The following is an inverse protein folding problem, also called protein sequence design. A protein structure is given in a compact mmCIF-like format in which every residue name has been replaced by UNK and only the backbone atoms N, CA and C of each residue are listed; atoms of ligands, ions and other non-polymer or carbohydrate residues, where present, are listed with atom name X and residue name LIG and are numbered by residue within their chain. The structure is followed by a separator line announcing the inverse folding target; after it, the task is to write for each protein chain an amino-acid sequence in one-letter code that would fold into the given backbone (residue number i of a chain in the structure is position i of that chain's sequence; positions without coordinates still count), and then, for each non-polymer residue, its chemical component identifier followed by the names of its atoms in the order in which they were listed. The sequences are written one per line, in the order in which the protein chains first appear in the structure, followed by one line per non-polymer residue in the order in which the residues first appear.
data_IF_896426300066
#
_entry.id   IF_896426300066
#
_cell.length_a   1.000
_cell.length_b   1.000
_cell.length_c   1.000
_cell.angle_alpha   90.00
_cell.angle_beta   90.00
_cell.angle_gamma   90.00
#
_symmetry.space_group_name_H-M   'P 1'
#
loop_
_entity.id
_entity.type
_entity.pdbx_description
1 polymer ?
#
# COMPACT_ATOMS: atom_id res chain seq x y z
N UNK A 1 7.67 -0.17 7.62
CA UNK A 1 7.49 0.47 6.63
C UNK A 1 5.72 0.24 5.81
N UNK A 2 4.79 -0.15 5.71
CA UNK A 2 3.38 -0.61 5.44
C UNK A 2 2.54 0.33 6.16
N UNK A 3 2.81 0.19 7.92
CA UNK A 3 1.92 1.15 8.71
C UNK A 3 2.41 2.30 8.30
N UNK A 4 3.34 3.23 8.45
CA UNK A 4 3.64 5.04 8.20
C UNK A 4 3.17 4.89 6.29
N UNK A 5 3.37 4.38 5.55
CA UNK A 5 2.30 4.44 4.63
C UNK A 5 1.17 4.68 4.44
N UNK A 6 0.50 3.42 5.50
CA UNK A 6 -1.29 3.80 5.61
C UNK A 6 -1.70 5.14 6.09
N UNK A 7 -0.40 5.77 6.96
CA UNK A 7 -1.19 7.46 7.51
C UNK A 7 -0.76 8.04 6.24
N UNK A 8 -0.41 8.17 5.56
CA UNK A 8 -0.14 9.39 4.69
C UNK A 8 -1.17 9.22 3.20
N UNK A 9 -1.23 10.16 2.51
CA UNK A 9 -1.82 10.28 1.08
C UNK A 9 -0.81 9.33 0.25
N UNK A 10 -1.11 8.50 -0.50
CA UNK A 10 -0.59 7.91 -1.28
C UNK A 10 -0.05 8.40 -2.38
N UNK A 11 1.93 8.15 -2.32
CA UNK A 11 2.74 9.18 -3.11
C UNK A 11 2.83 8.86 -4.42
N UNK A 12 1.89 8.29 -5.09
CA UNK A 12 1.54 7.15 -6.52
C UNK A 12 0.58 8.55 -7.01
N UNK A 13 0.98 9.33 -7.69
CA UNK A 13 0.06 10.19 -8.45
C UNK A 13 -0.45 9.66 -10.36
N UNK A 14 -1.58 9.78 -10.10
CA UNK A 14 -2.17 9.40 -11.18
C UNK A 14 -2.94 10.79 -11.95
N UNK A 15 -2.14 11.57 -13.04
CA UNK A 15 -2.77 13.24 -13.33
C UNK A 15 -3.80 12.70 -14.66
N UNK A 16 -4.74 12.85 -14.53
CA UNK A 16 -5.75 12.81 -15.46
C UNK A 16 -5.76 12.45 -16.76
N UNK A 17 -4.61 13.74 -17.19
CA UNK A 17 -3.79 13.31 -18.81
C UNK A 17 -2.86 12.82 -18.85
N UNK A 18 -2.10 12.03 -17.69
CA UNK A 18 -1.18 11.35 -17.75
C UNK A 18 -1.66 9.85 -16.94
N UNK A 19 -2.68 9.25 -16.84
CA UNK A 19 -3.22 7.99 -16.75
C UNK A 19 -2.36 6.80 -16.87
N UNK A 20 -2.22 6.68 -18.28
CA UNK A 20 -1.60 5.78 -18.92
C UNK A 20 0.13 5.12 -18.64
N UNK A 21 0.57 6.65 -18.41
CA UNK A 21 2.12 6.78 -18.52
C UNK A 21 2.14 6.50 -16.94
N UNK A 22 1.63 7.02 -15.83
CA UNK A 22 1.80 6.79 -15.00
C UNK A 22 1.73 5.35 -14.21
N UNK A 23 0.44 4.77 -14.83
CA UNK A 23 0.19 3.43 -14.48
C UNK A 23 1.28 2.24 -15.28
N UNK A 24 1.74 2.34 -16.23
CA UNK A 24 2.85 1.78 -16.36
C UNK A 24 4.17 1.99 -15.86
N UNK A 25 4.44 2.95 -15.60
CA UNK A 25 5.73 4.06 -14.18
C UNK A 25 5.58 3.00 -13.17
N UNK A 26 4.21 3.23 -12.34
CA UNK A 26 3.74 2.42 -11.44
C UNK A 26 3.77 0.35 -11.06
N UNK A 27 3.56 0.38 -12.34
CA UNK A 27 3.62 -1.42 -12.54
C UNK A 27 4.52 -1.81 -12.13
N UNK A 28 5.66 -1.15 -12.16
CA UNK A 28 7.05 -2.21 -11.59
C UNK A 28 6.84 -2.29 -10.10
N UNK A 29 5.58 -1.50 -9.12
CA UNK A 29 5.56 -2.03 -7.81
C UNK A 29 4.43 -3.15 -7.56
N UNK A 30 4.13 -2.87 -8.30
CA UNK A 30 2.54 -4.06 -8.10
C UNK A 30 3.08 -5.07 -7.56
N UNK A 31 2.19 -5.83 -6.61
CA UNK A 31 2.26 -7.38 -5.97
C UNK A 31 1.05 -7.98 -6.59
N UNK A 32 1.07 -9.12 -6.91
CA UNK A 32 -0.62 -9.87 -7.58
C UNK A 32 -1.24 -10.34 -6.50
N UNK A 33 -1.12 -10.43 -5.23
CA UNK A 33 -1.64 -11.10 -4.54
C UNK A 33 -1.60 -9.96 -2.77
N UNK A 34 -0.86 -8.59 -2.81
CA UNK A 34 -0.89 -7.93 -1.73
C UNK A 34 -0.15 -6.52 -2.62
N UNK A 35 -1.44 -5.05 -2.07
CA UNK A 35 -1.33 -3.80 -2.24
C UNK A 35 -0.28 -3.54 -1.17
N UNK A 36 -0.08 -4.10 0.12
CA UNK A 36 0.38 -3.32 0.87
C UNK A 36 1.84 -4.20 0.87
N UNK A 37 2.67 -5.31 -0.21
CA UNK A 37 4.27 -5.33 -0.72
C UNK A 37 3.92 -4.32 -1.61
N UNK A 38 3.52 -3.66 -2.45
CA UNK A 38 3.14 -2.93 -3.55
C UNK A 38 4.19 -1.60 -3.09
N UNK A 39 3.58 -1.08 -1.42
CA UNK A 39 4.53 0.04 -0.60
C UNK A 39 6.10 -0.20 -0.31
N UNK A 40 6.33 -1.96 0.19
CA UNK A 40 7.14 -2.50 0.04
C UNK A 40 8.67 -2.43 -1.12
N UNK A 41 7.26 -2.52 -1.95
CA UNK A 41 8.60 -2.50 -3.15
C UNK A 41 8.55 -1.15 -3.80
N UNK A 42 8.15 0.01 -3.61
CA UNK A 42 7.85 1.13 -4.12
C UNK A 42 9.28 2.22 -2.64
N UNK A 43 8.77 1.56 -1.35
CA UNK A 43 9.81 2.28 -0.33
C UNK A 43 11.25 1.57 -1.02
N UNK A 44 11.41 0.36 -1.10
CA UNK A 44 12.90 -0.33 -1.33
C UNK A 44 13.35 0.72 -3.13
N UNK A 45 12.55 1.04 -3.63
CA UNK A 45 13.15 1.67 -5.08
C UNK A 45 13.54 2.83 -4.70
N UNK A 46 12.47 3.85 -3.61
CA UNK A 46 13.03 4.87 -3.23
C UNK A 46 14.55 4.56 -2.36
N UNK A 47 14.66 4.03 -1.35
CA UNK A 47 15.87 3.97 -0.60
C UNK A 47 16.99 3.44 -1.86
N UNK A 48 16.70 3.39 -2.17
CA UNK A 48 18.14 2.94 -3.77
C UNK A 48 18.30 3.70 -4.55
N UNK A 49 17.27 4.30 -5.01
CA UNK A 49 17.62 5.97 -5.68
C UNK A 49 18.41 6.76 -4.66
N UNK A 50 17.36 6.93 -3.71
CA UNK A 50 18.17 8.00 -2.70
C UNK A 50 19.90 8.02 -2.67
N UNK A 51 20.47 6.13 -2.32
CA UNK A 51 21.51 6.10 -2.43
C UNK A 51 22.41 6.79 -3.62
N UNK A 52 22.01 6.56 -4.65
CA UNK A 52 22.56 6.61 -6.21
C UNK A 52 22.69 7.82 -6.81
N UNK A 53 21.40 8.89 -6.25
CA UNK A 53 21.57 10.30 -6.49
C UNK A 53 21.43 11.47 -5.22
N UNK A 54 22.11 12.45 -6.25
CA UNK A 54 21.98 13.79 -5.67
C UNK A 54 20.47 14.59 -5.23
N UNK A 55 20.19 14.79 -4.08
CA UNK A 55 18.97 15.32 -3.74
C UNK A 55 17.92 15.95 -5.03
N UNK A 56 18.79 16.77 -6.01
CA UNK A 56 17.92 17.90 -7.13
C UNK A 56 17.32 16.47 -7.95
N UNK A 57 18.40 15.14 -8.34
CA UNK A 57 18.31 14.06 -9.28
C UNK A 57 16.82 13.19 -8.58
N UNK A 58 17.13 13.06 -7.58
CA UNK A 58 16.01 12.30 -6.72
C UNK A 58 14.76 13.05 -7.02
N UNK A 59 14.78 14.52 -6.52
CA UNK A 59 13.64 15.31 -7.00
C UNK A 59 13.03 14.95 -8.30
N UNK A 60 13.57 15.36 -9.56
CA UNK A 60 13.20 14.79 -10.68
C UNK A 60 12.91 13.57 -11.10
N UNK A 61 13.42 12.39 -10.48
CA UNK A 61 12.77 11.45 -10.48
C UNK A 61 12.12 11.24 -9.94
N UNK A 62 11.14 11.47 -9.04
CA UNK A 62 10.12 11.56 -8.62
C UNK A 62 8.89 11.96 -9.68
N UNK A 63 9.57 13.31 -9.97
CA UNK A 63 8.58 13.52 -10.93
C UNK A 63 8.35 12.95 -12.07
N UNK A 64 9.69 12.49 -12.79
CA UNK A 64 9.62 11.71 -13.96
C UNK A 64 8.45 10.16 -13.54
N UNK A 65 8.83 9.62 -12.36
CA UNK A 65 8.34 8.29 -12.01
C UNK A 65 6.44 8.73 -11.63
N UNK A 66 6.12 9.98 -11.77
CA UNK A 66 4.82 10.40 -10.95
C UNK A 66 4.33 9.98 -9.37
N UNK A 67 5.54 10.43 -9.04
CA UNK A 67 5.80 10.62 -7.27
C UNK A 67 5.85 11.47 -6.65
N UNK A 68 4.91 11.80 -5.49
CA UNK A 68 4.90 13.21 -5.05
C UNK A 68 5.98 13.29 -4.13
N UNK A 69 7.00 14.13 -3.97
CA UNK A 69 8.17 13.87 -3.57
C UNK A 69 8.14 14.33 -1.82
N UNK A 70 6.71 15.71 -1.52
CA UNK A 70 6.74 15.63 -0.27
C UNK A 70 5.84 14.71 0.42
N UNK A 71 5.06 14.12 -0.33
CA UNK A 71 4.73 12.43 0.78
C UNK A 71 5.28 11.69 0.54
N UNK A 72 6.63 11.26 -0.36
CA UNK A 72 7.91 10.51 -0.16
C UNK A 72 8.64 11.30 1.31
N UNK A 73 8.71 11.99 0.98
CA UNK A 73 9.28 12.91 2.28
C UNK A 73 8.88 12.56 3.80
N UNK A 74 7.26 12.91 4.24
CA UNK A 74 6.73 12.71 4.84
C UNK A 74 6.33 11.19 5.52
N UNK A 75 6.41 10.15 4.45
CA UNK A 75 6.36 9.01 4.89
C UNK A 75 7.68 8.63 5.26
N UNK A 76 8.74 9.21 4.86
CA UNK A 76 10.15 8.70 5.54
C UNK A 76 10.01 9.32 7.42
N UNK A 77 9.57 10.51 7.12
CA UNK A 77 9.69 11.17 8.71
C UNK A 77 8.82 10.17 9.43
N UNK A 78 7.24 9.72 9.32
CA UNK A 78 6.68 9.16 10.11
C UNK A 78 7.00 7.64 10.17
N UNK A 79 7.90 7.09 8.67
CA UNK A 79 9.05 5.68 9.19
C UNK A 79 9.59 6.14 10.39
N UNK A 80 10.27 6.86 10.33
CA UNK A 80 11.47 7.30 11.14
C UNK A 80 11.07 7.73 12.83
N UNK A 81 9.48 8.13 12.87
CA UNK A 81 9.08 8.10 14.20
C UNK A 81 8.97 7.40 14.70
N UNK A 82 8.16 6.32 14.19
CA UNK A 82 7.37 4.88 14.57
C UNK A 82 8.69 3.88 14.52
N UNK A 83 9.75 4.01 13.93
CA UNK A 83 11.15 3.39 14.30
C UNK A 83 11.45 3.82 15.61
N UNK A 84 11.78 5.27 16.43
CA UNK A 84 11.90 5.55 17.29
C UNK A 84 10.97 5.28 18.42
N UNK A 85 9.74 5.52 18.36
CA UNK A 85 8.42 4.67 19.26
C UNK A 85 8.98 3.23 19.53
N UNK A 86 8.82 2.33 18.39
CA UNK A 86 9.38 1.27 18.70
C UNK A 86 10.14 0.39 19.48
N UNK A 87 11.56 1.40 19.24
CA UNK A 87 12.93 0.87 20.31
C UNK A 87 12.49 1.80 21.23
N UNK A 88 11.60 2.65 21.89
CA UNK A 88 11.32 3.06 23.22
C UNK A 88 10.79 2.32 23.81
N UNK A 89 9.57 1.33 22.96
CA UNK A 89 8.90 0.16 23.79
C UNK A 89 9.66 -1.47 23.47
N UNK A 90 11.05 -1.24 23.43
CA UNK A 90 12.12 -2.03 23.35
C UNK A 90 11.48 -3.49 22.58
N UNK A 91 10.41 -3.09 21.42
CA UNK A 91 10.28 -4.17 20.56
C UNK A 91 11.34 -4.02 19.73
N UNK A 92 11.91 -5.43 19.25
CA UNK A 92 12.96 -5.74 18.33
C UNK A 92 12.54 -5.70 17.23
N UNK A 93 13.50 -4.73 16.07
CA UNK A 93 13.12 -5.10 14.56
C UNK A 93 13.91 -6.15 14.10
N UNK A 94 13.11 -6.37 13.31
CA UNK A 94 13.95 -7.49 12.45
C UNK A 94 15.09 -6.85 11.31
N UNK A 95 16.20 -7.81 11.28
CA UNK A 95 17.41 -7.40 10.75
C UNK A 95 17.07 -7.61 8.94
N UNK A 96 16.84 -9.15 9.19
CA UNK A 96 16.12 -9.36 7.57
C UNK A 96 14.65 -8.91 7.03
N UNK A 97 14.86 -9.06 5.64
CA UNK A 97 13.05 -8.89 4.97
C UNK A 97 12.12 -9.99 5.92
N UNK A 98 10.89 -9.49 6.54
CA UNK A 98 9.99 -10.88 6.61
C UNK A 98 9.25 -11.47 5.57
N UNK A 99 8.34 -12.90 6.02
CA UNK A 99 8.34 -13.35 4.69
C UNK A 99 6.74 -12.85 4.55
N UNK A 100 5.91 -13.17 3.38
CA UNK A 100 4.60 -12.85 3.26
C UNK A 100 4.02 -13.25 4.06
N UNK A 101 3.71 -14.14 4.51
CA UNK A 101 2.89 -14.83 5.40
C UNK A 101 2.79 -14.01 6.73
N UNK A 102 3.88 -13.40 7.77
CA UNK A 102 4.74 -12.95 8.66
C UNK A 102 3.96 -11.55 8.42
N UNK A 103 4.65 -10.65 7.02
CA UNK A 103 3.68 -9.62 7.50
C UNK A 103 2.03 -9.44 7.09
N UNK A 104 1.25 -10.55 6.41
CA UNK A 104 -0.24 -10.18 6.33
C UNK A 104 -0.51 -10.79 7.51
N UNK A 105 0.27 -11.84 8.73
CA UNK A 105 -0.35 -12.33 9.86
C UNK A 105 -0.48 -10.67 10.74
N UNK A 106 0.63 -9.83 10.63
CA UNK A 106 0.57 -9.11 11.42
C UNK A 106 -0.30 -7.56 11.02
N UNK A 107 -0.46 -7.46 9.77
CA UNK A 107 -1.14 -6.62 9.20
C UNK A 107 -2.47 -7.10 9.86
N UNK A 108 -3.13 -8.64 9.92
CA UNK A 108 -4.14 -8.75 10.07
C UNK A 108 -4.52 -8.44 11.38
N UNK A 109 -3.86 -8.92 12.05
CA UNK A 109 -3.76 -8.39 14.25
C UNK A 109 -4.77 -6.84 13.65
N UNK A 110 -4.36 -5.96 13.02
CA UNK A 110 -5.05 -4.49 13.05
C UNK A 110 -5.78 -4.22 12.09
N UNK A 111 -6.47 -5.18 11.56
CA UNK A 111 -7.75 -5.72 10.72
C UNK A 111 -8.46 -6.32 10.45
N UNK A 112 -8.73 -6.86 11.44
CA UNK A 112 -9.79 -8.40 11.63
C UNK A 112 -11.21 -7.67 11.63
N UNK A 113 -11.90 -6.29 11.58
CA UNK A 113 -13.14 -5.82 10.86
C UNK A 113 -12.96 -5.74 9.73
N UNK A 114 -11.97 -5.73 9.01
CA UNK A 114 -11.95 -5.55 7.45
C UNK A 114 -11.28 -6.65 6.74
N UNK A 115 -11.90 -7.51 7.06
CA UNK A 115 -12.20 -8.79 6.63
C UNK A 115 -13.20 -9.04 5.73
N UNK A 116 -13.24 -9.45 4.15
CA UNK A 116 -14.21 -9.74 3.41
C UNK A 116 -14.60 -10.94 3.30
N UNK A 117 -15.14 -11.88 2.83
CA UNK A 117 -15.75 -13.01 2.35
C UNK A 117 -16.56 -12.85 0.97
N UNK A 118 -15.82 -13.21 -0.72
CA UNK A 118 -16.20 -13.17 -1.80
C UNK A 118 -17.59 -13.90 -1.91
N UNK A 119 -18.27 -13.30 -2.56
CA UNK A 119 -20.01 -13.64 -2.93
C UNK A 119 -19.35 -14.87 -3.54
N UNK A 120 -20.46 -15.36 -3.69
CA UNK A 120 -20.21 -16.84 -4.81
C UNK A 120 -20.74 -15.92 -6.25
N UNK A 121 -21.65 -15.60 -6.08
CA UNK A 121 -22.51 -14.98 -7.10
C UNK A 121 -22.18 -13.73 -7.94
N UNK A 122 -21.31 -13.07 -7.16
CA UNK A 122 -20.85 -11.17 -7.67
C UNK A 122 -19.30 -11.07 -7.14
N UNK A 123 -19.16 -9.94 -8.02
CA UNK A 123 -17.58 -9.17 -7.42
C UNK A 123 -17.76 -8.90 -6.48
N UNK A 124 -18.27 -8.96 -4.87
CA UNK A 124 -18.66 -7.96 -3.95
C UNK A 124 -18.00 -9.18 -3.07
N UNK A 125 -17.81 -8.58 -1.36
CA UNK A 125 -17.15 -9.44 -0.87
C UNK A 125 -18.26 -8.51 0.53
N UNK A 126 -18.41 -9.41 1.30
CA UNK A 126 -19.56 -9.20 2.33
C UNK A 126 -18.15 -9.59 3.69
N UNK A 127 -17.98 -8.44 4.52
CA UNK A 127 -17.57 -8.54 5.65
C UNK A 127 -18.01 -7.62 7.15
N UNK A 128 -17.43 -7.40 8.04
CA UNK A 128 -17.99 -7.10 9.20
C UNK A 128 -19.70 -6.63 9.07
N UNK A 129 -20.47 -7.01 10.43
CA UNK A 129 -21.49 -6.43 9.74
C UNK A 129 -22.26 -6.59 8.62
N UNK A 130 -22.47 -7.39 7.90
CA UNK A 130 -22.72 -7.57 6.20
C UNK A 130 -22.48 -6.31 5.91
N UNK A 131 -21.55 -5.41 5.63
CA UNK A 131 -20.88 -4.55 4.70
C UNK A 131 -20.75 -5.27 3.47
N UNK A 132 -20.93 -4.81 2.51
CA UNK A 132 -20.87 -5.40 0.78
C UNK A 132 -19.65 -4.08 0.66
N UNK A 133 -19.16 -4.83 -0.10
CA UNK A 133 -18.11 -4.01 -0.72
C UNK A 133 -17.03 -4.49 -1.58
N UNK A 134 -17.11 -3.71 -3.06
CA UNK A 134 -15.51 -4.53 -4.09
C UNK A 134 -14.38 -4.17 -3.89
N UNK A 135 -13.52 -4.70 -4.18
CA UNK A 135 -12.27 -4.59 -4.37
C UNK A 135 -12.36 -3.14 -5.26
N UNK A 136 -11.06 -2.09 -4.90
CA UNK A 136 -10.63 -0.89 -5.72
C UNK A 136 -10.33 -1.15 -7.01
N UNK A 137 -10.39 -0.82 -7.95
CA UNK A 137 -9.62 -1.43 -9.31
C UNK A 137 -8.08 -0.81 -9.65
N UNK A 138 -7.88 -0.50 -8.99
CA UNK A 138 -6.35 0.08 -8.90
C UNK A 138 -5.47 -1.35 -7.96
N UNK A 139 -6.19 -1.73 -7.49
CA UNK A 139 -5.52 -2.89 -6.61
C UNK A 139 -5.11 -4.12 -7.92
N UNK A 140 -3.92 -4.24 -6.97
CA UNK A 140 -3.14 -5.91 -7.90
C UNK A 140 -4.43 -7.30 -7.99
N UNK A 141 -5.14 -7.36 -7.09
CA UNK A 141 -6.54 -8.06 -6.70
C UNK A 141 -7.37 -7.89 -7.60
N UNK A 142 -7.61 -6.77 -8.26
CA UNK A 142 -8.85 -6.44 -9.01
C UNK A 142 -9.07 -7.71 -10.45
N UNK A 143 -8.04 -8.08 -10.49
CA UNK A 143 -8.60 -8.90 -11.76
C UNK A 143 -8.46 -10.62 -11.49
N UNK A 144 -8.26 -10.46 -10.37
CA UNK A 144 -8.00 -12.18 -9.75
C UNK A 144 -8.30 -11.95 -8.49
N UNK A 145 -9.75 -11.64 -7.75
CA UNK A 145 -10.07 -11.22 -6.70
C UNK A 145 -10.11 -12.88 -5.73
N UNK A 146 -9.50 -13.00 -4.71
CA UNK A 146 -9.39 -14.41 -3.92
C UNK A 146 -10.51 -14.06 -3.25
N UNK A 147 -10.80 -15.02 -2.79
CA UNK A 147 -11.88 -15.80 -1.91
C UNK A 147 -11.99 -14.78 -0.27
N UNK A 148 -10.83 -14.85 -0.21
CA UNK A 148 -10.85 -13.87 1.55
C UNK A 148 -9.75 -12.88 1.28
N UNK A 149 -10.12 -11.65 2.03
CA UNK A 149 -9.47 -10.67 1.44
C UNK A 149 -9.17 -10.02 2.82
N UNK A 150 -8.44 -9.34 3.41
CA UNK A 150 -8.46 -8.03 3.94
C UNK A 150 -7.99 -6.89 3.45
N UNK A 151 -8.24 -5.30 3.90
CA UNK A 151 -8.53 -4.25 3.01
C UNK A 151 -7.86 -3.08 4.44
N UNK A 152 -7.76 -1.91 3.90
CA UNK A 152 -6.57 -1.53 4.38
C UNK A 152 -7.85 -0.39 4.98
N UNK A 153 -9.32 0.00 4.07
CA UNK A 153 -9.77 0.42 4.16
C UNK A 153 -10.99 0.63 3.39
N UNK A 154 -12.14 1.04 4.24
CA UNK A 154 -13.12 0.92 3.28
C UNK A 154 -13.98 2.36 3.16
N UNK A 155 -14.07 2.48 2.29
CA UNK A 155 -14.33 4.32 1.07
C UNK A 155 -15.85 4.07 0.80
N UNK A 156 -16.34 4.78 0.80
CA UNK A 156 -17.55 5.13 0.41
C UNK A 156 -17.65 6.34 -0.47
N UNK A 157 -18.15 6.15 -1.94
CA UNK A 157 -18.55 6.38 -3.21
C UNK A 157 -19.64 6.28 -3.55
N UNK A 158 -20.24 6.25 -4.87
CA UNK A 158 -21.35 5.49 -5.25
C UNK A 158 -21.45 4.28 -4.68
N UNK A 159 -20.31 3.59 -4.54
CA UNK A 159 -20.20 2.20 -3.69
C UNK A 159 -19.52 2.06 -2.64
N UNK A 160 -19.16 0.97 -1.69
CA UNK A 160 -18.19 1.29 -0.77
C UNK A 160 -16.51 0.03 -1.95
N UNK A 161 -15.56 0.82 -1.22
CA UNK A 161 -14.71 0.13 -1.56
C UNK A 161 -13.83 -0.22 -0.90
N UNK A 162 -13.22 -1.10 -0.93
CA UNK A 162 -12.02 -2.02 0.02
C UNK A 162 -10.81 -1.43 -1.05
N UNK A 163 -9.80 -0.98 -0.11
CA UNK A 163 -8.61 -0.13 -0.51
C UNK A 163 -7.61 -0.73 0.37
N UNK A 164 -6.48 -0.80 -1.23
CA UNK A 164 -4.99 -1.58 -0.29
C UNK A 164 -5.53 -2.99 0.17
N UNK A 165 -5.60 -4.25 -0.54
CA UNK A 165 -5.84 -5.05 0.00
C UNK A 165 -5.09 -6.37 -0.48
N UNK A 166 -5.06 -7.42 0.76
CA UNK A 166 -4.35 -8.51 0.15
C UNK A 166 -5.18 -9.97 0.62
#
# INVERSE_FOLDING_TARGET
IITSALSIQDPRERPMDKQQASDEKHRRFHDKESDFLAFVNLWNYLGEQQKALSSNAFRRLCRTDYLNYLRVREWQDIYTQLRQVVKELGIPVNSEPAEYREIHIALLTGLLSHIGMKDADKQEYTGARNARFSIFPGSGLFKKPPKWVMVAELVETSRLWGRIAA
#
